data_IF_397954784215
#
_entry.id   IF_397954784215
#
_cell.length_a   1.000
_cell.length_b   1.000
_cell.length_c   1.000
_cell.angle_alpha   90.00
_cell.angle_beta   90.00
_cell.angle_gamma   90.00
#
_symmetry.space_group_name_H-M   'P 1'
#
loop_
_entity.id
_entity.type
_entity.pdbx_description
1 polymer ?
#
# COMPACT_ATOMS: atom_id res chain seq x y z
N UNK A 1 -2.43 -6.06 -12.16
CA UNK A 1 -3.15 -5.71 -10.31
C UNK A 1 -2.08 -4.49 -10.04
N UNK A 2 -0.71 -4.63 -9.93
CA UNK A 2 0.17 -3.71 -9.58
C UNK A 2 0.26 -2.05 -9.92
N UNK A 3 -0.19 -2.35 -11.23
CA UNK A 3 -0.22 -0.47 -11.61
C UNK A 3 -1.47 0.01 -11.38
N UNK A 4 -2.64 -0.80 -10.37
CA UNK A 4 -3.54 0.29 -9.56
C UNK A 4 -4.17 -0.02 -8.07
N UNK A 5 -2.56 -0.46 -7.57
CA UNK A 5 -2.46 -0.41 -6.11
C UNK A 5 -2.29 0.56 -5.31
N UNK A 6 -2.45 0.86 -3.86
CA UNK A 6 -2.01 1.77 -2.89
C UNK A 6 -3.27 2.61 -3.38
N UNK A 7 -4.70 2.52 -3.51
CA UNK A 7 -5.59 3.43 -4.01
C UNK A 7 -6.32 4.03 -2.36
N UNK A 8 -6.01 2.95 -1.65
CA UNK A 8 -6.47 2.98 -0.36
C UNK A 8 -5.32 3.21 0.59
N UNK A 9 -4.24 4.20 0.22
CA UNK A 9 -3.39 4.96 1.12
C UNK A 9 -3.40 6.21 1.56
N UNK A 10 -4.02 6.31 0.42
CA UNK A 10 -5.36 7.90 0.72
C UNK A 10 -5.94 8.17 1.89
N UNK A 11 -6.15 6.48 2.27
CA UNK A 11 -7.30 6.93 3.53
C UNK A 11 -6.65 7.33 4.84
N UNK A 12 -4.73 6.79 5.10
CA UNK A 12 -4.06 7.20 5.72
C UNK A 12 -3.69 8.41 5.80
N UNK A 13 -3.70 9.58 5.20
CA UNK A 13 -4.08 10.66 4.86
C UNK A 13 -5.03 11.30 5.57
N UNK A 14 -6.49 10.69 5.28
CA UNK A 14 -7.43 11.34 4.75
C UNK A 14 -7.98 12.51 6.55
N UNK A 15 -7.33 11.94 7.35
CA UNK A 15 -7.46 12.62 8.77
C UNK A 15 -7.27 14.66 8.11
N UNK A 16 -6.26 14.51 7.54
CA UNK A 16 -5.79 16.12 7.13
C UNK A 16 -6.12 16.91 6.03
N UNK A 17 -7.88 15.87 5.41
CA UNK A 17 -8.65 16.22 4.32
C UNK A 17 -9.60 17.17 4.93
N UNK A 18 -9.86 18.34 4.33
CA UNK A 18 -11.17 19.21 4.21
C UNK A 18 -12.22 18.47 4.13
N UNK A 19 -13.44 18.17 4.99
CA UNK A 19 -14.83 17.16 4.32
C UNK A 19 -14.42 16.23 3.62
N UNK A 20 -14.15 14.96 4.06
CA UNK A 20 -13.57 13.92 3.39
C UNK A 20 -14.68 13.06 3.35
N UNK A 21 -15.72 13.27 3.42
CA UNK A 21 -17.14 12.56 3.37
C UNK A 21 -17.30 13.07 1.55
N UNK A 22 -17.44 14.32 1.21
CA UNK A 22 -17.73 14.53 0.22
C UNK A 22 -16.33 14.59 -1.10
N UNK A 23 -15.19 14.86 -0.56
CA UNK A 23 -14.00 15.75 -1.31
C UNK A 23 -13.33 13.81 -1.36
N UNK A 24 -13.00 13.01 -0.85
CA UNK A 24 -12.65 11.42 -0.82
C UNK A 24 -13.18 10.61 -1.60
N UNK A 25 -14.92 10.66 -1.85
CA UNK A 25 -15.61 9.55 -3.19
C UNK A 25 -15.01 10.27 -4.64
N UNK A 26 -15.28 12.07 -4.46
CA UNK A 26 -15.26 12.95 -6.00
C UNK A 26 -13.39 12.72 -6.00
N UNK A 27 -12.70 12.65 -5.36
CA UNK A 27 -10.87 12.38 -5.68
C UNK A 27 -11.01 11.42 -6.27
N UNK A 28 -11.67 9.99 -5.94
CA UNK A 28 -11.51 8.26 -6.31
C UNK A 28 -12.15 8.45 -7.73
N UNK A 29 -13.24 9.03 -7.50
CA UNK A 29 -13.60 8.89 -9.26
C UNK A 29 -12.79 9.20 -9.94
N UNK A 30 -12.63 10.61 -10.06
CA UNK A 30 -11.64 11.83 -10.76
C UNK A 30 -10.43 10.95 -10.65
N UNK A 31 -9.85 10.12 -10.19
CA UNK A 31 -8.48 9.66 -9.88
C UNK A 31 -8.20 8.07 -10.55
N UNK A 32 -9.65 7.42 -11.12
CA UNK A 32 -10.00 6.51 -11.42
C UNK A 32 -10.46 6.72 -13.35
N UNK A 33 -11.13 7.77 -13.26
CA UNK A 33 -11.23 8.07 -14.47
C UNK A 33 -9.76 8.78 -14.85
N UNK A 34 -8.74 9.30 -14.22
CA UNK A 34 -7.43 10.03 -15.10
C UNK A 34 -6.99 8.73 -15.22
N UNK A 35 -7.26 7.65 -14.11
CA UNK A 35 -6.05 6.44 -14.66
C UNK A 35 -6.78 5.57 -15.72
N UNK A 36 -7.79 5.38 -15.92
CA UNK A 36 -8.12 4.92 -16.91
C UNK A 36 -7.93 5.52 -17.96
N UNK A 37 -7.76 6.74 -18.03
CA UNK A 37 -7.73 7.49 -19.40
C UNK A 37 -6.13 7.39 -19.86
N UNK A 38 -5.13 7.35 -18.69
CA UNK A 38 -3.96 7.34 -18.66
C UNK A 38 -3.26 6.31 -19.05
N UNK A 39 -3.69 4.55 -19.46
CA UNK A 39 -3.46 3.87 -19.63
C UNK A 39 -4.22 3.54 -20.88
N UNK A 40 -4.92 3.77 -21.17
CA UNK A 40 -6.04 3.80 -22.55
C UNK A 40 -5.17 4.22 -23.73
N UNK A 41 -5.05 5.86 -23.12
CA UNK A 41 -3.93 6.70 -24.66
C UNK A 41 -2.79 6.16 -25.09
N UNK A 42 -1.97 5.28 -24.27
CA UNK A 42 -0.47 4.85 -24.52
C UNK A 42 -0.66 3.48 -25.17
N UNK A 43 -1.72 2.60 -24.61
CA UNK A 43 -2.22 1.53 -25.55
C UNK A 43 -2.32 1.44 -26.53
N UNK A 44 -3.74 2.60 -27.17
CA UNK A 44 -3.95 2.76 -28.27
C UNK A 44 -3.18 3.10 -29.12
N UNK A 45 -1.90 4.21 -28.63
CA UNK A 45 -0.98 4.57 -29.39
C UNK A 45 0.10 3.24 -29.39
N UNK A 46 0.01 2.49 -29.17
CA UNK A 46 0.93 1.33 -29.12
C UNK A 46 0.37 0.21 -30.39
N UNK A 47 -1.30 -0.33 -29.94
CA UNK A 47 -1.88 -0.94 -30.60
C UNK A 47 -1.61 -0.29 -32.52
N UNK A 48 -1.49 0.86 -32.78
CA UNK A 48 -1.28 2.19 -34.06
C UNK A 48 0.01 1.43 -34.43
N UNK A 49 1.20 1.08 -33.73
CA UNK A 49 2.30 0.57 -34.26
C UNK A 49 2.09 -0.53 -34.92
N UNK A 50 1.14 -2.10 -34.59
CA UNK A 50 1.34 -2.73 -35.33
C UNK A 50 2.43 -3.99 -34.56
N UNK A 51 3.12 -3.53 -33.39
CA UNK A 51 3.89 -4.09 -32.34
C UNK A 51 3.20 -4.92 -31.99
N UNK A 52 3.59 -6.27 -31.97
CA UNK A 52 3.10 -7.84 -31.26
C UNK A 52 3.00 -7.41 -29.88
N UNK A 53 2.26 -7.87 -29.48
CA UNK A 53 2.57 -7.86 -27.78
C UNK A 53 3.33 -8.56 -27.06
N UNK A 54 3.99 -9.87 -27.47
CA UNK A 54 5.38 -10.70 -27.73
C UNK A 54 6.20 -10.59 -27.80
N UNK A 55 6.11 -8.82 -28.07
CA UNK A 55 7.78 -8.42 -28.69
C UNK A 55 8.03 -6.95 -27.00
N UNK A 56 6.96 -6.68 -26.84
CA UNK A 56 7.33 -6.11 -25.43
C UNK A 56 7.76 -6.24 -24.41
N UNK A 57 9.18 -6.14 -23.91
CA UNK A 57 9.64 -6.09 -23.13
C UNK A 57 9.66 -4.56 -22.22
N UNK A 58 10.87 -4.74 -21.19
CA UNK A 58 11.37 -3.38 -20.21
C UNK A 58 11.91 -2.48 -20.96
N UNK A 59 11.43 -1.34 -21.39
CA UNK A 59 11.58 -0.02 -22.28
C UNK A 59 11.06 -0.06 -23.23
N UNK A 60 10.93 -0.92 -23.79
CA UNK A 60 9.73 -0.89 -25.12
C UNK A 60 8.83 0.07 -25.56
N UNK A 61 8.40 0.94 -24.11
CA UNK A 61 7.40 2.13 -24.48
C UNK A 61 8.56 3.37 -24.99
N UNK A 62 9.46 3.12 -24.78
CA UNK A 62 10.79 4.46 -25.15
C UNK A 62 11.10 3.89 -26.69
N UNK A 63 10.92 2.92 -27.02
CA UNK A 63 11.01 2.24 -28.22
C UNK A 63 10.04 2.84 -29.27
N UNK A 64 9.08 2.58 -28.56
CA UNK A 64 7.43 3.06 -28.89
C UNK A 64 7.22 4.78 -29.57
N UNK A 65 7.68 5.16 -28.07
CA UNK A 65 7.89 6.67 -28.11
C UNK A 65 8.86 7.22 -29.60
N UNK A 66 10.15 6.60 -29.89
CA UNK A 66 10.98 6.73 -30.41
C UNK A 66 10.55 6.38 -32.12
N UNK A 67 9.62 5.51 -32.21
CA UNK A 67 8.63 4.96 -33.92
C UNK A 67 7.78 6.03 -34.28
N UNK A 68 6.99 6.31 -33.24
CA UNK A 68 5.90 7.56 -33.38
C UNK A 68 6.58 8.89 -33.27
N UNK A 69 7.50 9.34 -32.72
CA UNK A 69 7.62 10.49 -32.57
C UNK A 69 8.85 11.31 -32.57
N UNK A 70 9.71 10.29 -33.18
CA UNK A 70 11.56 10.49 -32.65
C UNK A 70 11.79 10.36 -31.21
N UNK A 71 13.69 10.86 -31.46
CA UNK A 71 14.38 10.49 -30.14
C UNK A 71 13.43 11.75 -29.45
N UNK A 72 13.14 13.14 -29.69
CA UNK A 72 12.39 13.77 -28.94
C UNK A 72 11.33 13.67 -27.91
N UNK A 73 10.00 12.32 -28.30
CA UNK A 73 9.57 12.17 -27.78
C UNK A 73 10.20 10.93 -27.29
N UNK A 74 10.45 10.18 -27.50
CA UNK A 74 11.43 9.19 -26.48
C UNK A 74 12.13 9.57 -25.16
N UNK A 75 13.18 10.67 -26.02
CA UNK A 75 13.50 11.25 -24.43
C UNK A 75 12.83 12.03 -23.34
N UNK A 76 11.45 12.38 -23.97
CA UNK A 76 10.45 12.77 -22.47
C UNK A 76 9.62 12.32 -22.29
N UNK A 77 9.86 10.74 -22.87
CA UNK A 77 8.97 9.87 -21.88
C UNK A 77 9.90 9.10 -20.91
N UNK A 78 10.84 9.25 -21.21
CA UNK A 78 12.25 8.54 -20.41
C UNK A 78 12.48 9.53 -19.25
N UNK A 79 12.42 10.73 -19.22
CA UNK A 79 12.20 11.95 -18.52
C UNK A 79 10.91 11.42 -17.35
N UNK A 80 9.99 11.54 -18.07
CA UNK A 80 8.81 11.76 -17.30
C UNK A 80 8.44 10.38 -16.46
N UNK A 81 9.51 9.38 -16.96
CA UNK A 81 9.33 8.05 -16.20
C UNK A 81 9.78 8.35 -15.13
N UNK A 82 11.21 8.67 -15.38
CA UNK A 82 12.31 9.00 -14.15
C UNK A 82 12.00 9.40 -13.19
N UNK A 83 11.14 11.06 -13.28
CA UNK A 83 10.69 12.14 -12.61
C UNK A 83 9.24 11.17 -11.85
N UNK A 84 8.45 10.36 -12.56
CA UNK A 84 7.02 9.68 -12.37
C UNK A 84 7.23 8.70 -11.40
N UNK A 85 8.92 8.19 -11.51
CA UNK A 85 9.62 6.96 -10.43
C UNK A 85 9.68 7.61 -8.95
N UNK A 86 10.53 8.77 -9.40
CA UNK A 86 10.77 9.00 -7.83
C UNK A 86 9.56 10.01 -7.09
N UNK A 87 8.95 10.66 -8.08
CA UNK A 87 7.84 11.32 -6.94
C UNK A 87 6.65 9.82 -6.70
N UNK A 88 6.81 8.61 -7.15
CA UNK A 88 5.83 7.61 -6.77
C UNK A 88 6.35 7.15 -5.28
N UNK A 89 7.94 7.02 -5.49
CA UNK A 89 8.89 6.56 -4.47
C UNK A 89 8.54 7.45 -3.11
N UNK A 90 9.10 8.87 -3.88
CA UNK A 90 8.36 9.86 -2.19
C UNK A 90 7.54 9.65 -1.61
N UNK A 91 5.87 9.53 -2.46
CA UNK A 91 5.23 9.41 -1.89
C UNK A 91 4.36 8.11 -1.20
N UNK A 92 5.47 7.16 -1.70
CA UNK A 92 5.10 5.76 -0.82
C UNK A 92 6.28 5.88 0.41
N UNK A 93 7.22 6.62 0.63
CA UNK A 93 7.93 6.86 1.93
C UNK A 93 7.10 8.06 2.73
N UNK A 94 6.30 8.52 2.17
CA UNK A 94 5.86 9.33 3.04
C UNK A 94 4.29 8.82 3.39
N UNK A 95 3.63 7.89 3.44
CA UNK A 95 2.63 6.77 3.58
C UNK A 95 3.26 5.76 4.20
N UNK A 96 4.10 4.83 3.83
CA UNK A 96 4.65 3.85 4.42
C UNK A 96 5.25 3.92 5.92
N UNK A 97 6.15 5.33 6.34
CA UNK A 97 6.88 5.38 7.26
C UNK A 97 5.94 5.86 8.35
N UNK A 98 4.04 6.39 8.23
CA UNK A 98 3.72 6.51 9.03
C UNK A 98 2.92 5.07 10.15
N UNK A 99 2.68 4.34 9.39
CA UNK A 99 2.34 3.12 9.82
C UNK A 99 3.03 2.65 10.81
N UNK A 100 3.96 2.47 10.70
CA UNK A 100 5.47 2.20 12.01
C UNK A 100 5.10 3.03 13.35
N UNK A 101 4.86 4.45 13.11
CA UNK A 101 4.74 5.31 13.66
C UNK A 101 3.03 5.00 14.66
N UNK A 102 2.50 5.24 14.25
CA UNK A 102 1.16 4.48 14.68
C UNK A 102 1.11 3.39 15.51
N UNK A 103 1.57 2.16 14.84
CA UNK A 103 1.90 1.02 15.40
C UNK A 103 2.71 0.99 16.99
N UNK A 104 3.76 2.33 16.66
CA UNK A 104 4.69 2.32 18.09
C UNK A 104 3.73 3.63 19.16
N UNK A 105 3.03 4.19 18.72
CA UNK A 105 1.85 5.06 19.53
C UNK A 105 0.80 4.36 20.05
N UNK A 106 0.32 2.91 19.64
CA UNK A 106 -0.24 2.48 20.13
C UNK A 106 0.70 0.97 20.73
N UNK A 107 1.46 0.91 20.94
CA UNK A 107 2.49 0.13 21.32
C UNK A 107 2.72 -0.97 21.42
N UNK A 108 2.08 -1.27 19.50
CA UNK A 108 2.67 -2.57 19.07
C UNK A 108 4.20 -2.54 18.94
N UNK A 109 4.50 -1.73 18.42
CA UNK A 109 6.05 -1.72 17.97
C UNK A 109 7.00 -0.51 19.52
N UNK A 110 8.56 -1.34 19.37
CA UNK A 110 9.60 -0.15 20.50
C UNK A 110 8.85 0.81 20.04
N UNK A 111 9.49 1.55 21.51
CA UNK A 111 8.87 2.97 21.57
C UNK A 111 10.07 4.08 20.31
N UNK A 112 11.22 3.22 20.04
CA UNK A 112 11.96 4.27 19.26
C UNK A 112 11.00 4.35 17.70
N UNK A 113 10.58 3.60 17.50
CA UNK A 113 9.59 4.54 15.97
C UNK A 113 8.58 5.39 16.36
N UNK A 114 8.24 5.45 17.31
CA UNK A 114 7.48 7.03 17.82
C UNK A 114 8.62 7.90 17.73
N UNK A 115 9.74 8.06 17.42
CA UNK A 115 10.48 8.86 17.61
C UNK A 115 10.30 9.81 16.17
N UNK A 116 9.82 10.89 16.14
CA UNK A 116 10.07 12.01 15.16
C UNK A 116 10.98 12.78 15.34
N UNK A 117 10.80 13.64 13.91
CA UNK A 117 12.44 14.75 13.91
C UNK A 117 11.82 15.77 14.91
N UNK A 118 12.59 16.94 15.08
CA UNK A 118 11.40 18.00 16.34
C UNK A 118 11.01 18.91 14.81
N UNK A 119 11.90 19.37 13.70
CA UNK A 119 11.37 20.82 12.78
C UNK A 119 10.73 19.85 12.20
N UNK A 120 10.90 18.93 11.92
CA UNK A 120 9.80 18.22 9.93
C UNK A 120 8.70 17.27 10.47
N UNK A 121 8.75 17.16 11.60
CA UNK A 121 7.73 15.94 12.27
C UNK A 121 7.82 14.48 11.70
N UNK A 122 8.89 14.22 11.09
CA UNK A 122 8.50 13.28 10.31
C UNK A 122 9.50 11.68 11.11
N UNK A 123 9.32 10.73 11.13
CA UNK A 123 9.40 9.40 11.91
C UNK A 123 10.71 8.96 11.53
N UNK A 124 11.84 9.26 11.46
CA UNK A 124 13.38 9.15 11.20
C UNK A 124 13.50 7.76 11.22
N UNK A 125 12.72 6.77 11.97
CA UNK A 125 13.65 6.01 12.66
C UNK A 125 12.68 5.03 11.60
N UNK A 126 11.45 4.52 11.39
CA UNK A 126 10.27 4.48 10.64
C UNK A 126 11.08 4.31 9.25
N UNK A 127 11.70 5.73 8.92
CA UNK A 127 12.19 5.84 7.19
C UNK A 127 13.31 4.83 7.34
N UNK A 128 14.41 4.96 8.28
CA UNK A 128 15.67 4.36 8.13
C UNK A 128 15.45 2.64 7.92
N UNK A 129 14.47 2.16 8.99
CA UNK A 129 13.85 0.64 8.84
C UNK A 129 13.45 0.19 7.65
N UNK A 130 12.72 1.05 7.10
CA UNK A 130 11.96 1.20 5.74
C UNK A 130 13.31 1.18 4.88
N UNK A 131 13.92 1.61 4.58
CA UNK A 131 15.14 2.36 3.78
C UNK A 131 15.89 0.96 3.68
N UNK A 132 16.26 0.99 4.87
CA UNK A 132 17.11 -0.92 5.53
C UNK A 132 16.23 -1.94 4.63
N UNK A 133 15.10 -2.21 5.11
CA UNK A 133 14.60 -3.21 4.28
C UNK A 133 14.55 -2.95 2.65
N UNK A 134 13.84 -2.20 1.95
CA UNK A 134 14.01 -1.51 0.66
C UNK A 134 15.40 -2.20 0.00
N UNK A 135 16.63 -1.73 0.97
CA UNK A 135 17.87 -1.60 0.03
C UNK A 135 18.06 -3.48 -0.08
N UNK A 136 17.79 -3.94 1.30
CA UNK A 136 18.30 -5.18 0.88
C UNK A 136 17.46 -5.80 0.13
N UNK A 137 16.36 -5.57 -0.80
CA UNK A 137 15.41 -5.98 -1.29
C UNK A 137 15.86 -6.21 -2.91
N UNK A 138 17.25 -5.12 -2.99
CA UNK A 138 17.80 -4.52 -4.66
C UNK A 138 18.05 -5.53 -5.08
N UNK A 139 18.62 -6.97 -4.58
CA UNK A 139 18.87 -7.98 -5.75
C UNK A 139 17.78 -9.04 -6.06
N UNK A 140 16.77 -8.51 -5.56
CA UNK A 140 15.61 -9.69 -6.14
C UNK A 140 14.98 -9.59 -7.36
N UNK A 141 15.38 -8.29 -8.28
CA UNK A 141 14.61 -8.14 -9.19
C UNK A 141 13.56 -8.03 -9.67
N UNK A 142 12.88 -6.74 -10.60
CA UNK A 142 11.90 -5.80 -10.54
C UNK A 142 10.89 -6.61 -10.38
N UNK A 143 10.74 -8.00 -11.31
CA UNK A 143 8.98 -9.04 -11.56
C UNK A 143 8.93 -9.42 -10.41
N UNK A 144 9.75 -10.44 -9.68
CA UNK A 144 9.97 -10.71 -8.20
C UNK A 144 9.30 -9.71 -7.14
N UNK A 145 10.28 -8.66 -7.19
CA UNK A 145 9.41 -7.57 -5.96
C UNK A 145 7.91 -7.12 -6.27
N UNK A 146 7.52 -7.10 -7.76
CA UNK A 146 6.16 -6.60 -8.07
C UNK A 146 5.01 -8.49 -7.62
N UNK A 147 5.77 -8.89 -7.94
CA UNK A 147 4.78 -10.57 -7.35
C UNK A 147 4.99 -10.76 -5.93
N UNK A 148 5.71 -10.43 -5.06
CA UNK A 148 5.53 -10.12 -3.59
C UNK A 148 4.78 -9.10 -3.47
N UNK A 149 5.20 -7.93 -4.13
CA UNK A 149 3.92 -6.79 -3.08
C UNK A 149 2.56 -7.04 -3.60
N UNK A 150 2.30 -7.96 -5.02
CA UNK A 150 1.05 -8.03 -5.09
C UNK A 150 0.49 -8.87 -4.34
N UNK A 151 1.36 -9.70 -3.85
CA UNK A 151 1.02 -11.27 -2.75
C UNK A 151 0.56 -10.57 -1.46
N UNK A 152 1.41 -9.74 -0.83
CA UNK A 152 1.53 -9.41 0.43
C UNK A 152 0.39 -8.20 0.68
N UNK A 153 0.18 -7.48 -0.61
CA UNK A 153 -0.54 -5.54 -0.52
C UNK A 153 -2.16 -6.12 -0.97
N UNK A 154 -2.14 -7.65 -1.54
CA UNK A 154 -3.44 -8.53 -1.91
C UNK A 154 -4.16 -9.05 -1.09
N UNK A 155 -2.96 -9.55 0.10
CA UNK A 155 -3.51 -10.07 1.48
C UNK A 155 -4.45 -9.11 2.28
N UNK A 156 -3.08 -7.88 2.35
CA UNK A 156 -3.61 -6.75 3.17
C UNK A 156 -5.13 -5.89 3.10
N UNK A 157 -5.53 -6.35 1.71
CA UNK A 157 -6.73 -6.20 0.98
C UNK A 157 -7.54 -6.86 1.00
N UNK A 158 -7.60 -7.97 1.05
CA UNK A 158 -8.64 -9.19 1.70
C UNK A 158 -9.21 -9.09 3.17
N UNK A 159 -7.99 -8.56 3.97
CA UNK A 159 -8.17 -8.61 5.21
C UNK A 159 -9.52 -6.95 5.89
N UNK A 160 -8.80 -5.79 4.83
CA UNK A 160 -9.58 -4.67 4.95
C UNK A 160 -10.81 -4.88 4.25
N UNK A 161 -11.77 -6.00 3.33
CA UNK A 161 -12.99 -6.05 3.37
C UNK A 161 -13.44 -6.91 4.40
N UNK A 162 -12.54 -8.40 4.53
CA UNK A 162 -13.30 -8.73 5.86
C UNK A 162 -13.46 -8.20 7.13
N UNK A 163 -12.39 -7.21 7.00
CA UNK A 163 -12.47 -6.77 8.49
C UNK A 163 -14.46 -5.56 8.19
N UNK A 164 -14.45 -4.67 7.04
CA UNK A 164 -15.33 -4.36 6.54
C UNK A 164 -16.81 -5.17 6.91
N UNK A 165 -16.89 -6.17 6.35
CA UNK A 165 -18.02 -6.83 6.14
C UNK A 165 -17.95 -7.60 8.23
N UNK A 166 -17.00 -7.31 8.82
CA UNK A 166 -16.86 -8.22 10.13
C UNK A 166 -17.63 -7.07 10.99
N UNK A 167 -17.00 -5.75 10.77
CA UNK A 167 -17.81 -4.65 11.54
C UNK A 167 -18.72 -4.06 11.37
N UNK A 168 -19.63 -4.60 9.86
CA UNK A 168 -21.17 -4.19 9.48
C UNK A 168 -21.50 -5.40 10.60
N UNK A 169 -21.18 -6.15 10.95
CA UNK A 169 -22.01 -7.13 11.40
C UNK A 169 -22.23 -7.17 13.08
N UNK A 170 -20.95 -6.94 13.76
CA UNK A 170 -20.55 -6.59 15.06
C UNK A 170 -20.64 -5.40 15.41
N UNK A 171 -21.04 -4.27 14.67
CA UNK A 171 -21.26 -2.75 15.36
C UNK A 171 -22.12 -2.36 14.01
N UNK A 172 -23.56 -2.35 13.81
CA UNK A 172 -24.01 -2.37 13.30
C UNK A 172 -24.58 -0.47 13.22
N UNK A 173 -24.37 -0.17 14.89
CA UNK A 173 -24.89 1.25 15.16
C UNK A 173 -23.77 2.22 14.80
N UNK A 174 -22.52 2.03 14.70
CA UNK A 174 -21.69 3.09 14.52
C UNK A 174 -21.66 4.25 13.74
N UNK A 175 -21.61 5.68 14.05
CA UNK A 175 -21.83 6.73 13.40
C UNK A 175 -20.40 6.28 11.87
N UNK A 176 -21.12 6.02 10.69
CA UNK A 176 -20.19 5.85 9.56
C UNK A 176 -20.68 7.06 8.65
N UNK A 177 -19.44 8.07 8.09
CA UNK A 177 -19.91 9.18 7.42
C UNK A 177 -19.63 8.72 6.18
N UNK A 178 -19.44 7.51 5.98
CA UNK A 178 -19.66 7.04 4.44
C UNK A 178 -20.60 5.56 4.61
N UNK A 179 -21.11 5.30 3.94
CA UNK A 179 -21.88 3.84 3.73
C UNK A 179 -22.23 3.21 2.44
N UNK A 180 -21.08 2.06 2.20
CA UNK A 180 -21.45 1.39 0.70
C UNK A 180 -23.19 1.20 0.20
N UNK A 181 -23.35 1.55 -0.55
CA UNK A 181 -24.76 1.31 -1.11
C UNK A 181 -25.35 -0.25 -1.37
N UNK A 182 -26.13 -0.34 -0.82
CA UNK A 182 -26.67 -2.41 -0.79
C UNK A 182 -26.40 -2.93 0.61
N UNK A 183 -25.91 -2.30 1.57
CA UNK A 183 -26.26 -2.85 3.50
C UNK A 183 -24.86 -3.92 2.87
N UNK A 184 -25.11 -4.73 3.73
CA UNK A 184 -24.24 -6.06 3.83
C UNK A 184 -23.96 -6.67 2.78
N UNK A 185 -24.85 -6.69 1.47
CA UNK A 185 -24.57 -7.59 0.00
C UNK A 185 -23.33 -6.35 -0.14
N UNK A 186 -24.13 -5.52 -0.22
CA UNK A 186 -23.03 -4.06 -1.12
C UNK A 186 -21.93 -4.22 -0.55
N UNK A 187 -21.27 -4.84 0.93
CA UNK A 187 -19.85 -4.86 1.33
C UNK A 187 -19.02 -6.32 1.02
N UNK A 188 -20.13 -7.08 1.09
CA UNK A 188 -19.63 -8.35 0.70
C UNK A 188 -19.44 -8.43 -1.18
N UNK A 189 -20.20 -7.47 -1.92
CA UNK A 189 -19.83 -7.80 -3.09
C UNK A 189 -18.63 -6.96 -3.47
N UNK A 190 -18.36 -6.01 -2.95
CA UNK A 190 -17.37 -4.92 -3.15
C UNK A 190 -16.26 -5.46 -2.85
N UNK A 191 -16.04 -6.61 -2.01
CA UNK A 191 -14.39 -7.57 -1.51
C UNK A 191 -14.83 -8.62 -2.82
N UNK A 192 -15.84 -8.84 -3.67
CA UNK A 192 -15.84 -10.27 -4.56
C UNK A 192 -14.83 -9.94 -5.82
N UNK A 193 -14.75 -9.02 -6.71
CA UNK A 193 -14.05 -8.33 -7.63
C UNK A 193 -12.55 -8.29 -7.27
N UNK A 194 -11.91 -8.08 -6.19
CA UNK A 194 -10.37 -7.84 -5.92
C UNK A 194 -10.21 -9.17 -5.18
N UNK A 195 -10.80 -10.01 -4.63
CA UNK A 195 -10.69 -11.28 -3.94
C UNK A 195 -10.42 -12.28 -5.87
N UNK A 196 -10.98 -12.06 -6.46
CA UNK A 196 -10.95 -12.95 -7.45
C UNK A 196 -9.97 -12.56 -8.42
N UNK A 197 -9.51 -11.31 -8.76
CA UNK A 197 -8.28 -10.98 -9.07
C UNK A 197 -7.07 -11.64 -8.21
N UNK A 198 -6.98 -11.16 -7.16
CA UNK A 198 -6.03 -12.21 -6.21
C UNK A 198 -6.10 -13.39 -6.77
N UNK A 199 -6.96 -13.97 -6.35
CA UNK A 199 -7.11 -15.41 -6.42
C UNK A 199 -6.47 -15.90 -8.11
N UNK A 200 -6.64 -15.19 -9.36
CA UNK A 200 -6.24 -15.29 -10.37
C UNK A 200 -4.87 -14.54 -10.56
N UNK A 201 -4.24 -14.15 -9.92
CA UNK A 201 -2.98 -13.24 -9.65
C UNK A 201 -2.22 -14.90 -8.87
N UNK A 202 -2.65 -15.43 -8.18
CA UNK A 202 -1.88 -16.47 -7.40
C UNK A 202 -1.82 -17.62 -8.09
N UNK A 203 -2.41 -18.04 -8.56
CA UNK A 203 -2.92 -19.53 -9.96
C UNK A 203 -1.48 -19.04 -10.85
N UNK A 204 -1.24 -17.76 -11.37
CA UNK A 204 -0.72 -17.20 -12.23
C UNK A 204 0.37 -17.50 -11.94
N UNK A 205 1.16 -17.15 -10.55
CA UNK A 205 2.49 -16.53 -10.13
C UNK A 205 2.84 -17.64 -9.70
N UNK A 206 2.33 -18.98 -10.05
CA UNK A 206 2.73 -20.14 -9.64
C UNK A 206 4.33 -20.40 -9.62
N UNK A 207 4.54 -20.07 -11.31
CA UNK A 207 5.94 -20.44 -11.76
C UNK A 207 6.65 -19.40 -11.10
N UNK A 208 6.88 -18.72 -10.64
CA UNK A 208 8.19 -17.45 -9.60
C UNK A 208 8.36 -18.09 -8.88
N UNK A 209 10.04 -18.85 -9.09
CA UNK A 209 10.83 -19.42 -7.51
C UNK A 209 11.67 -18.01 -7.05
N UNK A 210 11.45 -17.87 -5.82
CA UNK A 210 12.09 -16.38 -4.90
C UNK A 210 12.93 -17.50 -4.50
N UNK A 211 14.56 -17.57 -3.95
CA UNK A 211 15.41 -18.34 -3.73
C UNK A 211 14.91 -19.78 -2.99
N UNK A 212 14.66 -20.26 -4.24
CA UNK A 212 14.64 -22.08 -4.75
C UNK A 212 12.86 -22.29 -3.70
N UNK A 213 12.20 -21.10 -3.34
CA UNK A 213 10.87 -21.63 -3.05
C UNK A 213 9.75 -21.09 -3.60
N UNK A 214 8.97 -21.68 -4.00
CA UNK A 214 7.81 -20.80 -4.59
C UNK A 214 7.30 -19.50 -4.12
N UNK A 215 7.43 -18.60 -4.92
CA UNK A 215 6.71 -17.14 -4.45
C UNK A 215 6.01 -17.02 -3.92
N UNK A 216 4.60 -18.20 -3.91
CA UNK A 216 3.79 -18.16 -3.04
C UNK A 216 3.91 -18.39 -0.90
N UNK A 217 4.85 -19.50 -1.28
CA UNK A 217 5.42 -20.28 -0.06
C UNK A 217 6.02 -18.84 0.52
N UNK A 218 6.92 -17.98 -0.13
CA UNK A 218 8.03 -17.07 0.30
C UNK A 218 6.71 -15.89 1.00
N UNK A 219 5.77 -15.77 0.40
CA UNK A 219 5.10 -14.63 0.55
C UNK A 219 4.23 -15.09 2.00
N UNK A 220 3.80 -16.41 1.85
CA UNK A 220 2.92 -17.09 3.12
C UNK A 220 4.03 -17.17 4.10
N UNK A 221 5.52 -17.46 4.42
CA UNK A 221 6.23 -17.02 5.32
C UNK A 221 6.24 -15.55 6.04
N UNK A 222 6.55 -14.46 5.12
CA UNK A 222 6.21 -13.20 5.36
C UNK A 222 4.69 -12.82 6.01
N UNK A 223 4.48 -13.54 5.25
CA UNK A 223 2.51 -12.95 6.87
C UNK A 223 2.73 -13.42 8.22
N UNK A 224 3.20 -15.05 7.30
CA UNK A 224 2.91 -15.89 9.13
C UNK A 224 3.85 -14.95 10.10
N UNK A 225 5.34 -15.18 9.67
CA UNK A 225 6.65 -14.43 10.00
C UNK A 225 5.60 -12.92 10.96
N UNK A 226 5.16 -11.82 10.36
CA UNK A 226 4.82 -10.99 10.44
C UNK A 226 3.40 -11.03 11.30
N UNK A 227 2.78 -12.46 11.62
CA UNK A 227 1.57 -12.79 13.06
C UNK A 227 2.44 -13.34 14.06
N UNK A 228 3.35 -14.44 13.62
CA UNK A 228 4.22 -14.53 14.85
C UNK A 228 5.48 -13.63 15.39
N UNK A 229 5.45 -12.43 15.02
CA UNK A 229 6.16 -11.60 15.90
C UNK A 229 5.40 -10.36 16.47
N UNK A 230 3.90 -10.51 15.96
CA UNK A 230 3.00 -9.59 16.80
C UNK A 230 2.54 -10.72 17.63
N UNK A 231 2.42 -11.87 17.82
CA UNK A 231 1.89 -12.55 18.87
C UNK A 231 3.36 -12.87 19.95
N UNK A 232 4.52 -12.78 19.79
CA UNK A 232 5.89 -12.79 20.29
C UNK A 232 6.03 -11.42 20.99
N UNK A 233 5.58 -10.69 20.50
CA UNK A 233 5.84 -9.14 21.28
C UNK A 233 4.60 -9.04 22.01
N UNK A 234 3.50 -9.60 22.11
CA UNK A 234 2.16 -9.38 22.88
C UNK A 234 2.44 -9.66 24.43
N UNK A 235 3.29 -10.42 24.87
CA UNK A 235 3.61 -10.77 26.61
C UNK A 235 4.70 -9.08 26.87
N UNK A 236 5.16 -9.22 26.65
CA UNK A 236 6.14 -7.76 26.59
C UNK A 236 5.45 -6.64 26.46
N UNK A 237 4.15 -6.49 25.68
CA UNK A 237 3.43 -5.44 24.98
C UNK A 237 2.28 -5.21 26.57
N UNK A 238 1.76 -6.02 26.66
CA UNK A 238 0.67 -6.27 28.12
C UNK A 238 1.57 -5.56 29.31
N UNK A 239 2.45 -6.21 29.40
CA UNK A 239 3.63 -5.77 30.53
C UNK A 239 4.03 -4.04 30.49
N UNK A 240 4.10 -3.69 29.07
CA UNK A 240 4.57 -2.37 29.18
C UNK A 240 2.88 -2.00 29.27
N UNK A 241 2.37 -1.73 28.71
CA UNK A 241 0.66 -1.42 28.47
C UNK A 241 0.21 -1.28 30.28
N UNK A 242 0.65 -2.65 30.95
CA UNK A 242 0.17 -2.36 32.20
C UNK A 242 1.34 -1.47 33.22
N UNK A 243 2.08 -1.38 32.99
CA UNK A 243 3.57 -0.38 33.48
C UNK A 243 3.02 0.78 33.48
N UNK A 244 2.41 1.20 32.19
CA UNK A 244 1.72 2.82 31.70
C UNK A 244 0.41 3.04 32.31
N UNK A 245 -0.59 1.91 32.49
CA UNK A 245 -1.73 2.36 33.07
C UNK A 245 -1.35 2.20 34.56
N UNK A 246 0.10 1.95 35.36
CA UNK A 246 -0.15 2.23 36.55
C UNK A 246 0.60 3.76 37.51
N UNK A 247 0.64 4.66 36.09
CA UNK A 247 1.63 6.09 35.86
C UNK A 247 0.56 7.17 35.51
N UNK A 248 -0.74 6.79 35.72
CA UNK A 248 -1.73 7.76 34.95
C UNK A 248 -1.42 8.66 36.71
N UNK A 249 -2.30 10.19 36.43
CA UNK A 249 -1.32 11.15 36.69
C UNK A 249 -2.45 11.83 37.74
N UNK A 250 -2.72 11.36 39.23
CA UNK A 250 -3.47 12.10 40.64
C UNK A 250 -2.39 12.65 41.14
N UNK A 251 -1.39 12.79 40.50
CA UNK A 251 -0.08 13.53 41.58
C UNK A 251 0.16 15.07 40.92
N UNK A 252 0.01 15.55 39.96
CA UNK A 252 0.05 17.24 39.81
C UNK A 252 -1.43 18.06 40.17
N UNK A 253 -1.66 16.94 40.89
CA UNK A 253 -3.06 18.40 41.62
C UNK A 253 -1.82 19.07 42.48
N UNK A 254 -1.34 20.17 42.74
CA UNK A 254 -0.34 20.65 43.74
C UNK A 254 -1.43 22.28 43.60
N UNK A 255 -2.41 22.45 44.39
CA UNK A 255 -2.54 24.07 45.18
C UNK A 255 -1.71 24.11 46.23
N UNK A 256 -1.80 25.44 46.58
CA UNK A 256 -2.63 26.76 45.63
C UNK A 256 -2.01 27.72 45.01
#
# INVERSE_FOLDING_TARGET
MWNYMGWDNASTIAQGVERPQYTYPRAMLTAVALVALSYILPVLAVYITGVPASAFETGSWADVARLLGGNWLSGALVLGGMISGFGMFNALVMSYSRLPLAMAQDGMLPPAFARVHPKTQAPWVAILVCAAGWALCLGLGFERLVTLDVMLYGGSLLLEFIALVALRIREPQLPRTFRVPGGLAGAILAGVLPTLLLALAVIHGEQERVLGLNGLVFGLLLIGAGFASYYATSPFRRARRAAAATKDPAQTCVPP
#
